data_IF_145223464443
#
_entry.id   IF_145223464443
#
_cell.length_a   1.000
_cell.length_b   1.000
_cell.length_c   1.000
_cell.angle_alpha   90.00
_cell.angle_beta   90.00
_cell.angle_gamma   90.00
#
_symmetry.space_group_name_H-M   'P 1'
#
loop_
_entity.id
_entity.type
_entity.pdbx_description
1 polymer ?
#
# COMPACT_ATOMS: atom_id res chain seq x y z
N UNK A 1 -8.06 5.66 15.98
CA UNK A 1 -7.11 4.39 15.68
C UNK A 1 -7.30 3.49 16.46
N UNK A 2 -7.92 2.22 16.47
CA UNK A 2 -7.73 1.52 17.20
C UNK A 2 -6.03 0.24 16.57
N UNK A 3 -4.80 0.72 17.84
CA UNK A 3 -3.87 -0.25 17.68
C UNK A 3 -4.17 -1.73 17.88
N UNK A 4 -4.19 -2.02 16.04
CA UNK A 4 -4.59 -3.40 16.33
C UNK A 4 -3.31 -4.33 16.23
N UNK A 5 -3.00 -4.89 17.04
CA UNK A 5 -1.84 -5.82 18.14
C UNK A 5 -1.77 -6.53 17.07
N UNK A 6 -0.34 -6.61 16.09
CA UNK A 6 0.00 -7.27 15.45
C UNK A 6 0.38 -9.09 16.14
N UNK A 7 0.55 -8.70 17.51
CA UNK A 7 0.86 -10.05 18.35
C UNK A 7 0.03 -11.20 18.46
N UNK A 8 -1.02 -10.56 17.53
CA UNK A 8 -2.17 -11.85 17.93
C UNK A 8 -2.51 -12.35 16.34
N UNK A 9 -1.69 -12.54 15.66
CA UNK A 9 -1.86 -12.75 14.07
C UNK A 9 -0.77 -13.57 13.88
N UNK A 10 -1.12 -14.97 13.41
CA UNK A 10 -0.34 -15.90 13.44
C UNK A 10 0.08 -15.72 12.04
N UNK A 11 1.54 -16.17 11.88
CA UNK A 11 2.68 -15.67 11.12
C UNK A 11 1.93 -16.55 9.26
N UNK A 12 1.38 -17.81 9.76
CA UNK A 12 1.06 -18.35 8.12
C UNK A 12 -0.30 -17.52 7.84
N UNK A 13 -0.64 -16.32 8.40
CA UNK A 13 -1.95 -15.21 7.58
C UNK A 13 -1.18 -14.29 7.25
N UNK A 14 0.15 -14.11 7.30
CA UNK A 14 0.88 -13.06 6.67
C UNK A 14 1.00 -13.26 4.95
N UNK A 15 0.97 -12.26 4.18
CA UNK A 15 1.41 -12.67 2.97
C UNK A 15 2.11 -11.18 2.74
N UNK A 16 3.43 -11.60 2.23
CA UNK A 16 4.48 -10.48 1.64
C UNK A 16 4.15 -10.77 -0.04
N UNK A 17 3.97 -9.89 -0.78
CA UNK A 17 4.50 -9.63 -2.38
C UNK A 17 5.13 -8.26 -2.26
N UNK A 18 5.02 -7.86 -3.99
CA UNK A 18 5.56 -6.28 -4.06
C UNK A 18 4.82 -6.39 -5.53
N UNK A 19 4.11 -5.21 -5.96
CA UNK A 19 4.25 -4.61 -7.02
C UNK A 19 5.58 -4.10 -8.42
N UNK A 20 5.21 -5.07 -8.92
CA UNK A 20 6.26 -4.95 -10.32
C UNK A 20 5.81 -4.43 -11.27
N UNK A 21 6.16 -3.60 -12.21
CA UNK A 21 5.30 -3.64 -13.59
C UNK A 21 6.48 -2.27 -14.42
N UNK A 22 6.62 -2.16 -15.58
CA UNK A 22 7.11 -0.76 -16.65
C UNK A 22 6.50 0.20 -16.21
N UNK A 23 7.30 1.48 -16.15
CA UNK A 23 6.96 2.91 -15.60
C UNK A 23 5.48 3.03 -16.42
N UNK A 24 4.74 3.70 -16.00
CA UNK A 24 3.61 4.70 -16.43
C UNK A 24 2.28 3.69 -16.36
N UNK A 25 2.67 2.19 -15.95
CA UNK A 25 1.84 1.10 -15.79
C UNK A 25 0.95 1.24 -14.17
N UNK A 26 1.02 2.18 -13.66
CA UNK A 26 -0.03 1.98 -12.77
C UNK A 26 0.29 1.29 -11.44
N UNK A 27 1.44 1.43 -11.79
CA UNK A 27 2.03 0.72 -10.12
C UNK A 27 1.41 1.35 -8.98
N UNK A 28 1.68 2.43 -8.28
CA UNK A 28 1.55 3.28 -7.48
C UNK A 28 -0.33 3.52 -7.47
N UNK A 29 -0.68 3.54 -8.52
CA UNK A 29 -2.39 3.07 -8.50
C UNK A 29 -3.05 2.14 -7.71
N UNK A 30 -2.06 1.08 -8.35
CA UNK A 30 -2.61 -0.15 -7.85
C UNK A 30 -2.39 -0.39 -6.28
N UNK A 31 -1.33 0.25 -6.01
CA UNK A 31 -1.29 -0.19 -3.87
C UNK A 31 -1.97 1.20 -3.92
N UNK A 32 -2.27 2.09 -3.87
CA UNK A 32 -3.25 3.09 -3.74
C UNK A 32 -5.16 2.43 -4.07
N UNK A 33 -5.68 1.58 -4.54
CA UNK A 33 -6.68 0.75 -4.82
C UNK A 33 -6.28 0.12 -3.25
N UNK A 34 -5.01 -1.30 -3.12
CA UNK A 34 -5.49 -2.19 -2.10
C UNK A 34 -5.68 -1.01 -1.05
N UNK A 35 -4.75 -0.18 -0.81
CA UNK A 35 -5.04 0.55 0.60
C UNK A 35 -6.39 0.92 0.95
N UNK A 36 -6.82 1.37 -0.47
CA UNK A 36 -8.84 1.66 -0.31
C UNK A 36 -9.51 0.72 0.01
N UNK A 37 -9.28 -0.27 -0.62
CA UNK A 37 -10.18 -1.76 -0.70
C UNK A 37 -9.95 -2.33 0.69
N UNK A 38 -8.96 -2.20 1.79
CA UNK A 38 -8.37 -2.61 2.70
C UNK A 38 -8.94 -1.73 3.37
N UNK A 39 -9.32 -0.55 3.71
CA UNK A 39 -9.63 0.18 4.66
C UNK A 39 -8.92 1.00 5.26
N UNK A 40 -7.58 0.75 4.91
CA UNK A 40 -6.19 1.16 5.42
C UNK A 40 -6.39 3.27 4.76
N UNK A 41 -7.18 3.21 4.15
CA UNK A 41 -7.29 4.53 3.83
C UNK A 41 -8.55 5.56 3.13
N UNK A 42 -8.97 5.99 3.54
CA UNK A 42 -10.50 6.50 3.73
C UNK A 42 -10.44 7.12 1.85
N UNK A 43 -11.71 6.63 1.04
CA UNK A 43 -11.63 7.38 -0.21
C UNK A 43 -12.23 8.51 0.10
N UNK A 44 -12.31 9.47 1.14
CA UNK A 44 -12.29 10.92 0.97
C UNK A 44 -10.80 11.76 0.53
N UNK A 45 -9.60 10.66 1.15
CA UNK A 45 -8.55 11.22 1.02
C UNK A 45 -7.35 10.96 -0.18
N UNK A 46 -8.35 11.48 -1.27
CA UNK A 46 -7.65 10.82 -2.49
C UNK A 46 -6.44 12.12 -2.80
N UNK A 47 -5.40 12.31 -1.67
CA UNK A 47 -3.96 11.69 -2.20
C UNK A 47 -3.57 10.89 -2.85
N UNK A 48 -3.47 11.61 -5.14
CA UNK A 48 -2.86 10.47 -5.73
C UNK A 48 -1.64 9.96 -5.18
N UNK A 49 -1.25 8.22 -5.15
CA UNK A 49 0.30 8.69 -5.04
C UNK A 49 0.91 8.26 -3.49
N UNK A 50 0.13 8.02 -2.70
CA UNK A 50 0.07 8.04 -1.18
C UNK A 50 1.24 7.45 -0.81
N UNK A 51 1.98 6.08 -1.40
CA UNK A 51 3.49 6.06 -1.03
C UNK A 51 4.43 6.86 -1.73
N UNK A 52 4.14 7.47 -2.45
CA UNK A 52 5.29 8.34 -3.12
C UNK A 52 5.41 9.59 -2.15
N UNK A 53 6.54 9.66 -1.67
CA UNK A 53 6.95 10.54 -0.70
C UNK A 53 7.97 11.75 -0.67
N UNK A 54 8.70 11.16 -1.39
CA UNK A 54 9.33 12.36 -2.57
C UNK A 54 8.72 13.16 -3.36
N UNK A 55 9.23 14.66 -3.36
CA UNK A 55 8.64 15.44 -4.51
C UNK A 55 8.96 15.31 -5.83
N UNK A 56 10.16 14.75 -6.50
CA UNK A 56 10.35 14.87 -7.33
C UNK A 56 9.91 13.54 -7.99
N UNK A 57 9.20 12.23 -6.86
CA UNK A 57 8.21 10.90 -7.40
C UNK A 57 6.78 11.58 -7.77
N UNK A 58 6.02 12.52 -7.35
CA UNK A 58 5.34 12.91 -7.51
C UNK A 58 5.01 13.57 -8.33
N UNK A 59 6.40 14.73 -8.92
CA UNK A 59 6.50 15.80 -10.24
C UNK A 59 6.98 14.80 -11.67
N UNK A 60 7.01 13.74 -11.18
CA UNK A 60 7.70 12.41 -12.50
C UNK A 60 6.98 11.57 -12.55
N UNK A 61 6.36 11.11 -11.83
CA UNK A 61 5.20 10.10 -11.57
C UNK A 61 6.31 8.40 -11.41
N UNK A 62 6.93 8.89 -11.07
CA UNK A 62 7.93 7.78 -10.77
C UNK A 62 7.88 7.10 -9.44
N UNK A 63 8.41 5.65 -8.75
CA UNK A 63 8.69 5.52 -7.52
C UNK A 63 10.32 5.03 -7.85
N UNK A 64 10.97 6.27 -6.87
CA UNK A 64 12.46 5.86 -6.94
C UNK A 64 12.76 4.56 -5.73
N UNK A 65 12.47 4.98 -4.99
CA UNK A 65 12.18 4.04 -3.65
C UNK A 65 10.58 3.00 -3.01
N UNK A 66 11.25 1.91 -3.29
CA UNK A 66 10.19 0.70 -2.53
C UNK A 66 9.97 1.12 -1.86
N UNK A 67 8.82 1.01 -1.19
CA UNK A 67 7.80 1.40 0.13
C UNK A 67 6.69 0.39 0.50
N UNK A 68 6.97 0.37 1.57
CA UNK A 68 6.29 -0.47 2.57
C UNK A 68 4.87 -0.48 2.83
N UNK A 69 4.15 -1.22 2.55
CA UNK A 69 2.73 -0.46 3.50
C UNK A 69 2.25 -2.39 4.04
N UNK A 70 1.42 -2.17 5.31
CA UNK A 70 0.64 -3.25 6.07
C UNK A 70 -0.50 -3.25 5.61
N UNK A 71 -1.53 -4.00 5.15
CA UNK A 71 -2.83 -3.88 5.08
C UNK A 71 -3.77 -5.23 5.56
N UNK A 72 -4.91 -5.01 6.07
CA UNK A 72 -5.77 -5.61 6.51
C UNK A 72 -6.97 -6.20 5.67
N UNK A 73 -6.76 -7.52 4.95
CA UNK A 73 -7.79 -7.78 4.79
C UNK A 73 -8.76 -8.86 4.82
N UNK A 74 -9.93 -8.70 4.44
CA UNK A 74 -11.21 -9.81 5.54
C UNK A 74 -10.52 -11.52 5.71
N UNK A 75 -10.15 -11.51 4.74
CA UNK A 75 -9.02 -13.42 4.57
C UNK A 75 -7.92 -13.12 5.72
N UNK A 76 -7.15 -12.01 5.37
CA UNK A 76 -5.51 -12.27 5.60
C UNK A 76 -4.97 -10.80 5.67
N UNK A 77 -3.78 -10.21 6.79
CA UNK A 77 -2.96 -9.47 6.70
C UNK A 77 -1.92 -9.62 5.43
N UNK A 78 -1.77 -8.61 4.59
CA UNK A 78 -1.18 -8.36 3.41
C UNK A 78 0.08 -7.42 3.27
N UNK A 79 0.90 -7.38 3.16
CA UNK A 79 2.28 -6.77 3.36
C UNK A 79 2.90 -6.20 1.38
N UNK A 80 2.71 -4.99 0.91
CA UNK A 80 3.00 -5.00 0.07
C UNK A 80 4.12 -3.92 0.17
#
# INVERSE_FOLDING_TARGET
MHKLNLFLILEEKIRNFGIVAHVDHGKSTLADRFLELTGAVEKSNHASQMLDKLQVERERGITVKAQSCTMFHKVFPLNV
#
